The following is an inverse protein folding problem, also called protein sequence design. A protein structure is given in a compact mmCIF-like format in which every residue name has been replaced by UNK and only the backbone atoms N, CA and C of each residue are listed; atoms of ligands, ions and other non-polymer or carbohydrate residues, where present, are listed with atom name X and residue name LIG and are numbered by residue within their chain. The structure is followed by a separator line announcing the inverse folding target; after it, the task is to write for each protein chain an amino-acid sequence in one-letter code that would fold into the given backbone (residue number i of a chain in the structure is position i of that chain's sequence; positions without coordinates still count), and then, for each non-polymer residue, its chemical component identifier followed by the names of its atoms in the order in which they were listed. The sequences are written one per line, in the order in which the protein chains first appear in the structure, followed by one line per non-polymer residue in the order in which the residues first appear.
data_IF_316344817305
#
_entry.id   IF_316344817305
#
_cell.length_a   1.000
_cell.length_b   1.000
_cell.length_c   1.000
_cell.angle_alpha   90.00
_cell.angle_beta   90.00
_cell.angle_gamma   90.00
#
_symmetry.space_group_name_H-M   'P 1'
#
loop_
_entity.id
_entity.type
_entity.pdbx_description
1 polymer ?
#
# COMPACT_ATOMS: atom_id res chain seq x y z
N UNK A 1 22.04 -36.00 43.09
CA UNK A 1 22.03 -35.07 41.82
C UNK A 1 21.29 -34.19 42.54
N UNK A 2 21.33 -32.90 42.54
CA UNK A 2 20.60 -31.64 42.65
C UNK A 2 19.75 -31.33 41.58
N UNK A 3 18.74 -31.09 41.75
CA UNK A 3 17.27 -30.25 40.65
C UNK A 3 18.19 -28.85 40.34
N UNK A 4 18.36 -28.68 39.20
CA UNK A 4 18.57 -27.37 38.82
C UNK A 4 18.07 -26.28 39.09
N UNK A 5 18.74 -25.64 39.59
CA UNK A 5 17.77 -24.02 39.87
C UNK A 5 16.60 -23.43 38.76
N UNK A 6 16.00 -22.38 39.33
CA UNK A 6 15.17 -21.49 38.31
C UNK A 6 16.06 -21.04 37.22
N UNK A 7 17.07 -20.56 38.02
CA UNK A 7 18.45 -19.90 36.87
C UNK A 7 18.36 -20.96 35.63
N UNK A 8 18.92 -22.05 36.00
CA UNK A 8 19.11 -22.82 35.05
C UNK A 8 18.52 -23.42 34.09
N UNK A 9 16.80 -23.18 34.00
CA UNK A 9 15.77 -23.32 33.49
C UNK A 9 15.43 -22.02 32.70
N UNK A 10 15.97 -21.20 32.83
CA UNK A 10 16.04 -20.20 32.37
C UNK A 10 17.17 -19.61 31.18
N UNK A 11 18.45 -20.48 31.64
CA UNK A 11 19.46 -20.33 30.44
C UNK A 11 19.32 -21.28 29.44
N UNK A 12 18.23 -21.88 28.82
CA UNK A 12 18.47 -22.49 27.28
C UNK A 12 18.27 -21.83 26.25
N UNK A 13 17.58 -20.81 25.52
CA UNK A 13 17.57 -20.33 24.30
C UNK A 13 19.20 -19.80 24.01
N UNK A 14 19.77 -20.82 23.15
CA UNK A 14 21.08 -20.19 22.74
C UNK A 14 21.05 -18.94 22.13
N UNK A 15 22.01 -18.20 22.29
CA UNK A 15 22.12 -16.63 21.62
C UNK A 15 21.59 -16.40 20.27
N UNK A 16 22.04 -17.24 19.56
CA UNK A 16 21.12 -17.84 18.39
C UNK A 16 19.85 -18.38 17.86
N UNK A 17 19.15 -19.08 18.90
CA UNK A 17 17.65 -19.13 18.96
C UNK A 17 17.24 -17.84 19.39
N UNK A 18 17.74 -16.67 20.13
CA UNK A 18 16.71 -15.63 20.32
C UNK A 18 17.02 -14.68 19.23
N UNK A 19 18.37 -14.64 18.64
CA UNK A 19 18.70 -14.22 16.72
C UNK A 19 17.58 -14.79 16.09
N UNK A 20 17.20 -16.18 16.01
CA UNK A 20 16.10 -16.35 14.90
C UNK A 20 14.53 -16.08 15.31
N UNK A 21 14.32 -16.08 16.80
CA UNK A 21 13.39 -15.64 17.13
C UNK A 21 12.45 -13.99 16.89
N UNK A 22 13.78 -13.05 16.82
CA UNK A 22 14.38 -11.98 16.50
C UNK A 22 13.62 -11.67 15.29
N UNK A 23 14.10 -12.43 14.57
CA UNK A 23 14.52 -12.16 13.05
C UNK A 23 12.62 -12.96 12.53
N UNK A 24 11.92 -14.05 13.32
CA UNK A 24 10.69 -14.16 12.59
C UNK A 24 9.73 -13.14 13.71
N UNK A 25 9.86 -12.28 13.90
CA UNK A 25 8.93 -11.21 14.87
C UNK A 25 9.53 -9.88 13.42
N UNK A 26 10.89 -9.99 12.93
CA UNK A 26 10.57 -8.70 12.12
C UNK A 26 9.91 -9.25 10.75
N UNK A 27 10.47 -10.61 10.45
CA UNK A 27 9.53 -11.15 9.14
C UNK A 27 8.09 -10.62 9.28
N UNK A 28 7.34 -11.09 10.35
CA UNK A 28 6.07 -10.86 10.41
C UNK A 28 5.74 -9.25 10.73
N UNK A 29 6.03 -8.40 11.26
CA UNK A 29 6.07 -6.74 11.06
C UNK A 29 5.87 -6.72 9.56
N UNK A 30 7.15 -6.77 8.83
CA UNK A 30 7.44 -6.38 7.31
C UNK A 30 6.48 -7.24 6.49
N UNK A 31 5.89 -8.47 6.31
CA UNK A 31 5.12 -8.89 5.85
C UNK A 31 3.54 -8.49 6.02
N UNK A 32 3.06 -7.98 7.11
CA UNK A 32 2.27 -7.11 7.08
C UNK A 32 2.19 -5.81 6.79
N UNK A 33 3.45 -5.15 6.74
CA UNK A 33 3.48 -3.72 6.06
C UNK A 33 3.61 -4.11 4.47
N UNK A 34 4.19 -4.94 3.99
CA UNK A 34 3.74 -5.03 2.57
C UNK A 34 2.82 -5.77 2.10
N UNK A 35 1.59 -6.40 2.56
CA UNK A 35 0.65 -6.37 2.38
C UNK A 35 -0.27 -5.45 2.19
N UNK A 36 -0.34 -4.28 3.41
CA UNK A 36 -0.58 -3.06 3.29
C UNK A 36 -0.25 -1.90 1.80
N UNK A 37 0.91 -2.19 1.84
CA UNK A 37 1.78 -1.86 0.88
C UNK A 37 0.95 -2.03 -0.63
N UNK A 38 1.02 -3.40 -0.82
CA UNK A 38 0.62 -3.86 -1.63
C UNK A 38 -1.43 -3.50 -2.29
N UNK A 39 -2.19 -3.44 -1.03
CA UNK A 39 -3.17 -3.44 -0.95
C UNK A 39 -3.34 -1.72 -0.97
N UNK A 40 -2.77 -0.67 -0.77
CA UNK A 40 -2.64 0.46 -1.21
C UNK A 40 -2.42 0.92 -2.24
N UNK A 41 -1.41 0.36 -2.95
CA UNK A 41 -0.89 0.42 -4.59
C UNK A 41 -2.22 0.37 -5.23
N UNK A 42 -3.07 -0.79 -5.10
CA UNK A 42 -4.62 -0.82 -6.14
C UNK A 42 -5.30 -0.06 -6.02
N UNK A 43 -5.80 0.29 -5.22
CA UNK A 43 -6.63 1.63 -4.39
C UNK A 43 -6.14 2.52 -4.96
N UNK A 44 -4.73 3.03 -5.24
CA UNK A 44 -3.86 4.83 -5.48
C UNK A 44 -4.79 4.22 -6.90
N UNK A 45 -3.81 3.49 -7.94
CA UNK A 45 -4.24 3.10 -9.42
C UNK A 45 -5.56 3.18 -9.51
N UNK A 46 -6.65 3.01 -8.83
CA UNK A 46 -8.14 2.68 -9.12
C UNK A 46 -8.41 4.41 -8.73
N UNK A 47 -8.14 5.06 -8.03
CA UNK A 47 -8.52 6.63 -7.87
C UNK A 47 -7.61 7.40 -8.61
N UNK A 48 -7.13 7.33 -9.29
CA UNK A 48 -6.26 7.67 -10.67
C UNK A 48 -6.83 7.85 -11.84
N UNK A 49 -7.28 6.61 -11.83
CA UNK A 49 -8.54 6.28 -12.74
C UNK A 49 -9.40 7.25 -13.06
N UNK A 50 -9.84 7.29 -11.76
CA UNK A 50 -11.21 7.96 -11.03
C UNK A 50 -10.89 9.23 -11.38
N UNK A 51 -10.41 10.08 -11.28
CA UNK A 51 -9.89 11.60 -11.20
C UNK A 51 -9.32 12.13 -12.22
N UNK A 52 -8.84 11.03 -12.67
CA UNK A 52 -9.13 11.18 -14.78
C UNK A 52 -9.59 11.48 -15.24
N UNK A 53 -11.34 10.51 -15.08
CA UNK A 53 -12.30 10.70 -15.91
C UNK A 53 -12.63 11.83 -15.35
N UNK A 54 -12.99 12.05 -14.16
CA UNK A 54 -13.56 12.59 -13.62
C UNK A 54 -13.37 14.73 -14.12
N UNK A 55 -11.83 14.34 -14.28
CA UNK A 55 -11.17 15.61 -14.91
C UNK A 55 -11.42 15.66 -16.40
N UNK A 56 -11.16 14.46 -17.00
CA UNK A 56 -11.84 14.90 -18.43
C UNK A 56 -13.39 15.53 -18.70
N UNK A 57 -14.14 14.82 -17.87
CA UNK A 57 -15.88 15.29 -17.95
C UNK A 57 -15.84 16.82 -17.54
N UNK A 58 -14.98 17.25 -16.24
CA UNK A 58 -15.12 18.52 -15.86
C UNK A 58 -14.54 19.27 -17.08
N UNK A 59 -13.44 19.15 -17.66
CA UNK A 59 -12.78 19.79 -19.04
C UNK A 59 -13.47 20.03 -20.13
N UNK A 60 -14.13 18.81 -20.05
CA UNK A 60 -15.11 18.82 -21.35
C UNK A 60 -16.83 19.46 -20.97
N UNK A 61 -17.31 19.51 -19.92
CA UNK A 61 -18.39 20.76 -19.56
C UNK A 61 -18.26 22.03 -19.39
N UNK A 62 -16.69 22.24 -19.14
CA UNK A 62 -16.43 23.68 -19.07
C UNK A 62 -16.20 23.99 -20.71
N UNK A 63 -15.53 23.39 -21.67
CA UNK A 63 -15.44 23.43 -23.15
C UNK A 63 -16.64 23.87 -23.58
N UNK A 64 -17.44 23.06 -23.24
CA UNK A 64 -19.00 23.04 -23.93
C UNK A 64 -19.66 24.51 -23.15
N UNK A 65 -19.44 24.58 -22.43
CA UNK A 65 -20.35 25.97 -21.38
C UNK A 65 -19.30 27.40 -22.12
N UNK A 66 -18.45 27.15 -22.33
CA UNK A 66 -17.56 28.40 -23.07
C UNK A 66 -17.20 28.74 -24.53
N UNK A 67 -18.10 27.44 -25.37
CA UNK A 67 -18.75 27.57 -26.53
C UNK A 67 -19.90 28.35 -26.50
N UNK A 68 -20.57 27.93 -25.62
CA UNK A 68 -21.86 28.09 -25.44
C UNK A 68 -21.87 29.76 -25.32
N UNK A 69 -21.15 30.50 -24.35
CA UNK A 69 -21.29 31.74 -23.72
C UNK A 69 -20.75 32.60 -24.95
N UNK A 70 -19.85 31.90 -26.16
CA UNK A 70 -19.06 32.81 -27.03
C UNK A 70 -20.09 32.48 -27.97
N UNK A 71 -20.94 31.36 -28.40
CA UNK A 71 -21.88 31.88 -29.28
C UNK A 71 -23.34 32.97 -28.55
N UNK A 72 -23.29 33.38 -27.71
CA UNK A 72 -23.88 34.65 -26.77
C UNK A 72 -23.45 35.60 -27.39
N UNK A 73 -22.31 35.70 -26.99
CA UNK A 73 -21.39 37.01 -27.43
C UNK A 73 -21.39 37.06 -28.86
N UNK A 74 -21.59 36.37 -29.69
CA UNK A 74 -21.51 36.27 -31.02
C UNK A 74 -22.98 36.40 -31.77
N UNK A 75 -24.08 36.40 -31.02
CA UNK A 75 -25.18 36.55 -31.22
C UNK A 75 -25.63 35.37 -32.16
N UNK A 76 -25.06 34.28 -31.85
CA UNK A 76 -25.90 33.13 -32.63
C UNK A 76 -26.57 32.16 -31.77
N UNK A 77 -26.75 32.33 -30.84
CA UNK A 77 -27.51 32.16 -29.90
C UNK A 77 -28.14 33.07 -28.88
N UNK A 78 -29.67 33.33 -28.86
CA UNK A 78 -29.83 34.18 -27.71
C UNK A 78 -29.46 33.97 -26.37
N UNK A 79 -30.31 35.19 -25.37
CA UNK A 79 -29.76 34.55 -24.21
C UNK A 79 -30.91 33.90 -23.40
N UNK A 80 -32.02 33.51 -23.88
CA UNK A 80 -33.11 33.11 -23.34
C UNK A 80 -32.74 31.65 -23.94
N UNK A 81 -32.25 31.59 -24.71
CA UNK A 81 -32.12 30.03 -25.80
C UNK A 81 -30.91 29.45 -25.16
N UNK A 82 -30.06 30.29 -24.72
CA UNK A 82 -29.07 29.61 -23.66
C UNK A 82 -29.35 29.33 -22.39
N UNK A 83 -30.14 30.05 -21.76
CA UNK A 83 -31.08 29.86 -20.32
C UNK A 83 -31.64 28.96 -20.54
N UNK A 84 -32.74 28.30 -21.17
CA UNK A 84 -33.97 27.28 -21.59
C UNK A 84 -32.27 26.03 -21.75
N UNK A 85 -31.55 26.09 -22.52
CA UNK A 85 -30.86 25.26 -22.54
C UNK A 85 -30.20 24.58 -21.41
N UNK A 86 -29.30 25.17 -20.45
CA UNK A 86 -28.61 25.38 -19.60
C UNK A 86 -29.53 24.64 -18.40
N UNK A 87 -30.89 24.86 -18.66
CA UNK A 87 -32.00 24.41 -17.57
C UNK A 87 -32.01 23.15 -17.54
N UNK A 88 -32.87 22.74 -18.90
CA UNK A 88 -33.18 21.73 -19.43
C UNK A 88 -32.24 20.78 -19.62
N UNK A 89 -30.68 21.24 -19.91
CA UNK A 89 -29.30 20.16 -19.84
C UNK A 89 -28.93 19.14 -18.13
N UNK A 90 -29.84 20.74 -17.62
CA UNK A 90 -29.27 19.99 -15.90
C UNK A 90 -27.84 20.31 -15.43
N UNK A 91 -27.11 21.35 -16.43
CA UNK A 91 -25.35 21.05 -16.83
C UNK A 91 -25.26 21.94 -15.25
N UNK A 92 -25.46 22.41 -14.23
CA UNK A 92 -25.05 23.39 -13.36
C UNK A 92 -25.04 22.30 -12.46
N UNK A 93 -26.20 21.30 -12.25
CA UNK A 93 -26.03 20.66 -10.96
C UNK A 93 -25.63 19.36 -11.51
N UNK A 94 -25.74 19.02 -12.49
CA UNK A 94 -24.08 18.00 -12.72
C UNK A 94 -23.07 18.38 -12.71
N UNK A 95 -22.56 19.33 -12.99
CA UNK A 95 -21.40 20.14 -13.00
C UNK A 95 -20.80 20.61 -11.24
N UNK A 96 -22.02 20.93 -10.65
CA UNK A 96 -21.54 20.53 -8.98
C UNK A 96 -21.61 19.61 -7.95
N UNK A 97 -22.30 18.76 -9.18
CA UNK A 97 -22.13 17.33 -8.36
C UNK A 97 -20.68 16.67 -8.23
N UNK A 98 -20.71 16.91 -9.83
CA UNK A 98 -19.24 16.21 -9.88
C UNK A 98 -18.20 16.68 -9.39
N UNK A 99 -18.07 18.41 -9.17
CA UNK A 99 -17.11 19.64 -8.52
C UNK A 99 -16.68 18.56 -7.01
N UNK A 100 -18.79 18.87 -6.49
CA UNK A 100 -18.44 18.16 -5.07
C UNK A 100 -17.82 16.90 -4.91
N UNK A 101 -17.60 15.89 -5.68
CA UNK A 101 -17.03 14.59 -5.58
C UNK A 101 -15.85 14.39 -5.85
N UNK A 102 -15.46 15.27 -6.85
CA UNK A 102 -14.08 15.55 -7.19
C UNK A 102 -13.10 16.47 -6.13
N UNK A 103 -13.44 17.22 -5.40
CA UNK A 103 -13.23 17.73 -4.36
C UNK A 103 -13.11 17.17 -3.19
N UNK A 104 -14.00 16.19 -2.83
CA UNK A 104 -14.03 15.08 -1.87
C UNK A 104 -13.00 14.00 -2.02
N UNK A 105 -13.06 13.48 -3.15
CA UNK A 105 -12.25 12.50 -3.69
C UNK A 105 -10.44 12.70 -3.88
N UNK A 106 -10.11 13.72 -4.01
CA UNK A 106 -9.07 14.05 -4.29
C UNK A 106 -8.28 14.74 -2.66
N UNK A 107 -9.11 14.99 -1.61
CA UNK A 107 -8.52 14.94 -0.17
C UNK A 107 -8.19 13.50 0.33
N UNK A 108 -9.35 12.41 -0.13
CA UNK A 108 -8.81 11.06 0.49
C UNK A 108 -7.85 10.50 -0.21
N UNK A 109 -7.57 10.72 -1.84
CA UNK A 109 -6.94 10.60 -2.23
C UNK A 109 -5.53 11.02 -2.06
N UNK A 110 -4.93 12.33 -1.60
CA UNK A 110 -4.04 12.53 -1.14
C UNK A 110 -3.70 12.28 0.08
N UNK A 111 -4.31 12.14 1.38
CA UNK A 111 -4.25 11.59 2.86
C UNK A 111 -3.63 10.21 2.66
N UNK A 112 -4.42 9.34 1.64
CA UNK A 112 -4.32 8.23 1.15
C UNK A 112 -2.36 7.60 1.01
N UNK A 113 -2.68 8.67 -0.50
CA UNK A 113 -1.45 8.93 -1.37
C UNK A 113 0.05 8.72 -0.32
N UNK A 114 -0.21 9.77 0.81
CA UNK A 114 0.94 10.24 2.05
C UNK A 114 1.45 9.01 2.69
N UNK A 115 0.04 8.35 2.88
CA UNK A 115 0.02 7.02 3.96
C UNK A 115 0.75 6.05 3.32
N UNK A 116 0.36 6.01 2.04
CA UNK A 116 1.39 5.18 0.63
C UNK A 116 3.09 5.07 0.88
N UNK A 117 2.93 6.69 0.03
CA UNK A 117 4.75 7.05 0.17
C UNK A 117 5.17 6.86 1.50
N UNK A 118 4.72 7.36 2.62
CA UNK A 118 5.24 7.00 4.21
C UNK A 118 5.68 5.20 4.66
N UNK A 119 4.30 4.78 4.01
CA UNK A 119 5.76 3.18 3.87
C UNK A 119 6.01 2.58 2.56
N UNK A 120 6.17 3.56 1.91
CA UNK A 120 6.87 2.74 0.64
C UNK A 120 8.57 3.32 1.00
N UNK A 121 8.80 4.52 1.73
CA UNK A 121 9.55 5.18 2.50
C UNK A 121 10.35 4.43 3.37
N UNK A 122 9.67 4.21 4.04
CA UNK A 122 9.83 3.03 5.39
C UNK A 122 10.75 1.36 4.73
N UNK A 123 9.70 1.34 3.85
CA UNK A 123 10.44 -0.47 3.12
C UNK A 123 11.95 0.52 2.04
N UNK A 124 12.04 1.50 1.78
CA UNK A 124 12.84 1.86 0.47
C UNK A 124 13.98 0.56 0.51
N UNK A 125 14.44 0.57 1.59
CA UNK A 125 16.07 -0.62 1.31
C UNK A 125 15.42 -1.80 0.70
N UNK A 126 14.00 -2.82 0.66
CA UNK A 126 13.51 -3.79 0.15
C UNK A 126 12.69 -3.22 -0.82
N UNK A 127 12.36 -2.29 -1.36
CA UNK A 127 12.00 -2.16 -2.47
C UNK A 127 12.87 -1.67 -3.94
N UNK A 128 13.87 -1.13 -3.39
CA UNK A 128 14.73 -0.41 -4.23
C UNK A 128 15.08 -1.50 -5.41
N UNK A 129 15.66 -2.93 -5.10
CA UNK A 129 15.34 -3.67 -6.17
C UNK A 129 13.98 -4.29 -6.68
N UNK A 130 13.09 -4.27 -6.19
CA UNK A 130 12.17 -4.57 -6.47
C UNK A 130 11.16 -3.63 -7.32
N UNK A 131 11.15 -3.16 -8.72
CA UNK A 131 10.21 -2.28 -9.03
C UNK A 131 9.02 -3.36 -9.70
N UNK A 132 8.79 -4.58 -9.91
CA UNK A 132 7.50 -5.15 -10.14
C UNK A 132 6.69 -6.05 -9.07
N UNK A 133 5.67 -5.33 -9.38
CA UNK A 133 4.53 -6.65 -8.11
C UNK A 133 4.96 -8.00 -7.44
N UNK A 134 5.11 -8.37 -8.89
CA UNK A 134 5.90 -9.68 -8.53
C UNK A 134 6.83 -9.97 -7.83
N UNK A 135 7.89 -9.40 -8.14
CA UNK A 135 8.91 -9.25 -7.06
C UNK A 135 8.96 -9.22 -5.99
N UNK A 136 8.08 -8.38 -5.17
CA UNK A 136 7.25 -8.01 -4.14
C UNK A 136 6.38 -8.96 -3.31
N UNK A 137 5.56 -9.90 -4.21
CA UNK A 137 4.35 -11.28 -4.44
C UNK A 137 5.50 -12.35 -3.97
N UNK A 138 6.28 -12.48 -4.80
CA UNK A 138 7.39 -13.31 -4.33
C UNK A 138 8.37 -13.20 -2.85
N UNK A 139 8.79 -12.00 -2.68
CA UNK A 139 9.04 -11.65 -1.15
C UNK A 139 8.73 -11.95 -0.33
N UNK A 140 7.32 -11.78 -0.14
CA UNK A 140 6.91 -11.99 0.48
C UNK A 140 5.99 -13.66 0.89
N UNK A 141 6.12 -14.13 -0.16
CA UNK A 141 5.17 -15.95 0.08
C UNK A 141 7.33 -16.21 0.61
N UNK A 142 8.21 -15.96 0.22
CA UNK A 142 9.38 -16.63 0.66
C UNK A 142 9.81 -16.45 2.12
N UNK A 143 9.26 -15.18 2.55
CA UNK A 143 9.23 -14.96 3.85
C UNK A 143 7.88 -15.48 4.53
N UNK A 144 6.50 -15.86 4.46
CA UNK A 144 5.70 -16.38 5.11
C UNK A 144 6.43 -18.13 4.95
N UNK A 145 6.79 -18.65 3.96
CA UNK A 145 7.27 -19.83 3.99
C UNK A 145 8.44 -20.19 5.12
N UNK A 146 9.10 -19.00 5.00
CA UNK A 146 10.61 -19.60 6.75
C UNK A 146 9.34 -18.89 8.09
N UNK A 147 8.25 -18.03 7.54
CA UNK A 147 8.03 -17.88 9.38
C UNK A 147 7.34 -18.81 9.94
N UNK A 148 6.37 -20.04 8.67
CA UNK A 148 5.65 -21.21 8.69
C UNK A 148 6.32 -22.04 10.01
N UNK A 149 7.87 -21.93 9.22
CA UNK A 149 8.60 -22.88 9.35
C UNK A 149 9.40 -22.55 10.57
N UNK A 150 9.99 -21.16 10.98
CA UNK A 150 10.09 -21.04 12.29
C UNK A 150 8.97 -21.29 13.38
N UNK A 151 7.91 -20.99 13.39
CA UNK A 151 6.95 -20.94 14.16
C UNK A 151 6.62 -22.06 14.60
N UNK A 152 6.71 -23.44 13.49
CA UNK A 152 7.00 -24.90 14.04
C UNK A 152 7.92 -25.43 14.92
N UNK A 153 9.05 -24.80 14.18
CA UNK A 153 10.61 -25.34 14.88
C UNK A 153 10.74 -24.75 16.79
N UNK A 154 10.13 -23.13 16.72
CA UNK A 154 10.09 -22.72 17.90
C UNK A 154 8.73 -23.58 18.96
N UNK A 155 7.53 -23.64 18.32
CA UNK A 155 6.12 -24.56 18.65
C UNK A 155 6.86 -25.82 19.21
N UNK A 156 7.81 -26.18 18.54
CA UNK A 156 7.98 -27.99 18.76
C UNK A 156 9.47 -27.73 19.46
N UNK A 157 9.95 -26.57 19.81
CA UNK A 157 10.81 -26.16 21.00
C UNK A 157 12.28 -26.90 20.34
N UNK A 158 12.33 -27.18 18.99
CA UNK A 158 13.06 -27.83 18.00
C UNK A 158 14.41 -26.12 17.83
N UNK A 159 15.11 -25.28 18.64
CA UNK A 159 15.50 -24.35 18.27
C UNK A 159 16.69 -24.94 17.38
N UNK A 160 17.50 -25.54 17.89
CA UNK A 160 18.68 -25.95 16.76
C UNK A 160 18.24 -25.58 15.19
N UNK A 161 17.33 -26.59 15.15
CA UNK A 161 16.49 -26.61 13.53
C UNK A 161 15.90 -25.23 13.16
N UNK A 162 15.84 -24.13 13.94
CA UNK A 162 15.40 -22.72 13.81
C UNK A 162 16.50 -22.29 13.13
N UNK A 163 17.92 -22.07 14.15
CA UNK A 163 19.07 -21.56 13.96
C UNK A 163 19.46 -22.09 12.80
N UNK A 164 19.44 -23.46 12.13
CA UNK A 164 19.51 -24.07 10.87
C UNK A 164 19.25 -23.25 9.68
N UNK A 165 17.62 -23.42 10.00
CA UNK A 165 16.92 -22.70 9.04
C UNK A 165 16.90 -21.69 8.62
N UNK A 166 17.28 -20.23 9.69
CA UNK A 166 17.59 -18.80 9.27
C UNK A 166 19.11 -18.60 8.40
N UNK A 167 20.01 -19.70 9.35
CA UNK A 167 21.35 -19.58 8.69
C UNK A 167 21.27 -19.79 7.19
N UNK A 168 20.59 -20.89 6.77
CA UNK A 168 21.10 -21.44 5.14
C UNK A 168 19.22 -20.36 4.64
N UNK A 169 19.07 -19.29 5.20
CA UNK A 169 17.72 -18.67 4.28
C UNK A 169 18.69 -17.46 3.60
N UNK A 170 18.73 -17.20 2.33
CA UNK A 170 19.09 -15.96 1.50
C UNK A 170 17.88 -15.18 2.06
N UNK A 171 16.69 -15.13 2.92
CA UNK A 171 15.66 -14.11 2.91
C UNK A 171 16.08 -13.82 4.40
N UNK A 172 16.54 -14.74 5.01
CA UNK A 172 17.37 -14.37 6.64
C UNK A 172 18.22 -12.79 6.44
N UNK A 173 18.78 -13.52 5.35
CA UNK A 173 20.24 -12.65 5.04
C UNK A 173 19.44 -11.40 4.83
N UNK A 174 18.99 -11.12 3.94
CA UNK A 174 18.20 -10.08 3.35
C UNK A 174 17.57 -9.04 4.87
N UNK A 175 17.12 -9.52 6.01
CA UNK A 175 16.26 -8.83 6.68
C UNK A 175 17.25 -8.85 7.83
N UNK A 176 18.93 -8.89 7.89
CA UNK A 176 20.19 -8.84 8.49
C UNK A 176 20.41 -9.61 9.63
N UNK A 177 20.33 -10.62 9.29
CA UNK A 177 20.22 -11.85 10.21
C UNK A 177 21.66 -12.35 9.57
N UNK A 178 22.58 -12.34 10.39
CA UNK A 178 24.16 -12.76 10.38
C UNK A 178 24.19 -13.73 11.26
N UNK A 179 25.16 -14.91 10.57
CA UNK A 179 25.44 -15.96 11.38
C UNK A 179 26.93 -15.53 11.93
N UNK A 180 26.97 -15.60 13.61
CA UNK A 180 28.82 -15.61 13.83
C UNK A 180 29.55 -16.44 13.64
#
# INVERSE_FOLDING_TARGET
MSAPSLAERYSIISKDAFKAKRLLATLRSHHIKFGVLLSKRSKIEAWEKSLKLSQMTLDKTFKEASEDQQNVKNAKLSQDDFNLKWKATGRIDKTRQILVKFQSEIIHYNKFRLSYNTLANELKGFLHNRSKTEDLTDLMYKMQKLMLALELAFKNQQYDKAVLLVSKSDIAKEFGYKKK
#
